data_IF_216949239453
#
_entry.id   IF_216949239453
#
_cell.length_a   1.000
_cell.length_b   1.000
_cell.length_c   1.000
_cell.angle_alpha   90.00
_cell.angle_beta   90.00
_cell.angle_gamma   90.00
#
_symmetry.space_group_name_H-M   'P 1'
#
loop_
_entity.id
_entity.type
_entity.pdbx_description
1 polymer ?
#
# COMPACT_ATOMS: atom_id res chain seq x y z
N UNK A 1 -6.50 8.00 6.86
CA UNK A 1 -5.35 8.34 6.96
C UNK A 1 -4.63 9.17 6.14
N UNK A 2 -3.94 9.98 6.73
CA UNK A 2 -3.05 11.28 5.91
C UNK A 2 -1.90 10.75 6.42
N UNK A 3 -0.40 10.87 5.93
CA UNK A 3 0.84 10.64 6.00
C UNK A 3 1.70 11.78 6.10
N UNK A 4 0.87 13.14 6.58
CA UNK A 4 1.18 14.69 6.82
C UNK A 4 2.32 14.93 5.44
N UNK A 5 1.93 14.25 3.98
CA UNK A 5 2.40 14.64 3.05
C UNK A 5 3.58 13.82 2.61
N UNK A 6 3.65 12.51 3.60
CA UNK A 6 5.22 11.96 3.42
C UNK A 6 4.35 10.72 2.09
N UNK A 7 5.28 10.47 1.40
CA UNK A 7 4.99 10.09 0.32
C UNK A 7 4.76 7.89 0.80
N UNK A 8 3.21 7.37 0.38
CA UNK A 8 2.91 6.41 0.91
C UNK A 8 3.84 5.14 0.02
N UNK A 9 4.59 3.91 0.72
CA UNK A 9 5.32 3.19 0.01
C UNK A 9 4.24 1.66 0.49
N UNK A 10 3.45 1.54 0.60
CA UNK A 10 2.84 0.25 0.92
C UNK A 10 1.28 0.85 1.42
N UNK A 11 -0.32 -0.12 1.42
CA UNK A 11 -1.34 -0.17 2.09
C UNK A 11 -1.45 -1.77 2.46
N UNK A 12 -2.53 -1.57 2.93
CA UNK A 12 -2.60 -3.13 4.27
C UNK A 12 -3.92 -2.87 4.28
N UNK A 13 -5.15 -3.70 4.18
CA UNK A 13 -6.01 -3.84 4.67
C UNK A 13 -5.92 -4.79 6.53
N UNK A 14 -7.04 -3.88 7.55
CA UNK A 14 -6.99 -4.99 8.64
C UNK A 14 -8.07 -4.63 9.29
N UNK A 15 -8.71 -5.72 10.42
CA UNK A 15 -9.88 -5.35 11.04
C UNK A 15 -9.42 -5.21 12.66
N UNK A 16 -10.32 -4.42 12.85
CA UNK A 16 -9.74 -3.03 14.04
C UNK A 16 -11.08 -3.36 15.26
N UNK A 17 -11.29 -2.87 16.35
CA UNK A 17 -11.97 -2.96 17.32
C UNK A 17 -12.14 -4.42 18.37
N UNK A 18 -12.22 -4.38 19.26
CA UNK A 18 -13.02 -5.76 19.98
C UNK A 18 -13.66 -6.65 19.33
N UNK A 19 -14.45 -6.37 18.46
CA UNK A 19 -14.86 -7.76 17.58
C UNK A 19 -14.30 -8.06 16.43
N UNK A 20 -12.92 -7.20 16.15
CA UNK A 20 -12.36 -7.17 14.86
C UNK A 20 -13.19 -7.46 13.46
N UNK A 21 -14.20 -6.42 13.83
CA UNK A 21 -15.36 -6.23 12.60
C UNK A 21 -15.40 -4.92 11.85
N UNK A 22 -14.64 -3.79 11.89
CA UNK A 22 -14.15 -2.53 11.45
C UNK A 22 -13.22 -3.04 10.39
N UNK A 23 -13.46 -2.69 9.27
CA UNK A 23 -12.55 -2.65 8.29
C UNK A 23 -11.56 -1.44 8.31
N UNK A 24 -10.59 -1.25 8.37
CA UNK A 24 -9.57 -0.56 8.34
C UNK A 24 -8.21 -0.34 7.08
N UNK A 25 -7.98 0.46 7.03
CA UNK A 25 -6.60 0.74 5.76
C UNK A 25 -5.43 1.72 6.58
N UNK A 26 -4.70 0.86 6.44
CA UNK A 26 -3.14 1.20 6.73
C UNK A 26 -2.45 1.84 5.55
N UNK A 27 -1.52 3.10 5.51
CA UNK A 27 -0.74 3.55 5.01
C UNK A 27 0.46 3.50 5.17
N UNK A 28 1.53 2.88 4.95
CA UNK A 28 2.96 2.56 5.05
C UNK A 28 3.48 3.71 4.48
N UNK A 29 4.31 4.56 4.86
CA UNK A 29 5.10 6.01 4.47
C UNK A 29 6.20 5.75 4.80
N UNK A 30 6.89 7.01 4.07
CA UNK A 30 8.46 6.78 3.76
C UNK A 30 8.74 7.78 6.15
N UNK A 31 9.73 7.74 6.33
CA UNK A 31 9.98 8.49 8.06
C UNK A 31 10.27 9.60 7.46
N UNK A 32 10.92 9.92 6.60
CA UNK A 32 11.41 11.36 6.35
C UNK A 32 11.31 11.50 4.86
N UNK A 33 11.08 12.31 4.55
CA UNK A 33 10.92 13.16 3.00
C UNK A 33 12.46 13.27 2.83
N UNK A 34 13.00 12.68 1.48
CA UNK A 34 13.91 12.80 0.63
C UNK A 34 14.53 14.51 0.36
N UNK A 35 15.61 15.40 0.32
CA UNK A 35 15.65 16.19 0.02
C UNK A 35 15.02 16.64 -0.98
N UNK A 36 15.42 15.73 -2.04
CA UNK A 36 14.93 16.15 -3.44
C UNK A 36 13.45 16.04 -3.71
N UNK A 37 12.38 15.72 -2.85
CA UNK A 37 11.10 15.60 -2.60
C UNK A 37 10.76 16.88 -1.76
N UNK A 38 11.48 17.60 -1.14
CA UNK A 38 11.12 18.64 -0.44
C UNK A 38 10.26 19.65 -0.70
N UNK A 39 9.56 19.80 -0.73
CA UNK A 39 8.73 21.10 -0.86
C UNK A 39 9.14 22.67 -0.70
N UNK A 40 9.31 23.38 -1.46
CA UNK A 40 10.08 25.12 -0.91
C UNK A 40 8.89 25.21 -0.10
N UNK A 41 8.80 25.31 1.32
CA UNK A 41 7.82 25.55 2.10
C UNK A 41 7.69 27.40 2.41
N UNK A 42 8.25 27.97 1.60
CA UNK A 42 8.67 29.06 1.54
C UNK A 42 7.68 29.75 0.47
N UNK A 43 7.49 29.41 -0.64
CA UNK A 43 6.13 29.65 -1.27
C UNK A 43 5.25 29.38 -1.39
N UNK A 44 3.94 29.62 -0.87
CA UNK A 44 2.48 29.27 -1.33
C UNK A 44 2.18 29.41 -2.58
N UNK A 45 2.80 29.80 -3.34
CA UNK A 45 2.06 29.97 -4.99
C UNK A 45 2.51 28.56 -5.58
N UNK A 46 3.36 27.89 -4.96
CA UNK A 46 3.55 27.02 -5.71
C UNK A 46 3.56 25.78 -5.39
N UNK A 47 3.02 25.67 -3.68
CA UNK A 47 2.54 24.34 -3.36
C UNK A 47 0.78 23.96 -3.99
N UNK A 48 0.85 23.15 -5.03
CA UNK A 48 -0.74 22.71 -5.53
C UNK A 48 -1.05 21.97 -4.11
N UNK A 49 -2.62 22.06 -4.12
CA UNK A 49 -3.43 21.69 -2.60
C UNK A 49 -3.60 20.03 -3.36
N UNK A 50 -3.15 19.41 -2.21
CA UNK A 50 -3.69 17.60 -1.98
C UNK A 50 -5.19 17.34 -2.58
N UNK A 51 -4.97 16.77 -3.42
CA UNK A 51 -6.26 16.33 -4.18
C UNK A 51 -6.81 14.94 -3.51
N UNK A 52 -8.16 14.65 -3.00
CA UNK A 52 -8.78 13.05 -2.92
C UNK A 52 -9.46 12.88 -4.05
N UNK A 53 -9.31 11.76 -4.39
CA UNK A 53 -9.87 10.65 -5.09
C UNK A 53 -10.63 9.27 -4.87
N UNK A 54 -11.51 9.08 -5.48
CA UNK A 54 -11.96 8.11 -5.18
C UNK A 54 -12.83 7.16 -6.27
N UNK A 55 -13.06 5.57 -5.69
CA UNK A 55 -13.53 4.97 -6.62
C UNK A 55 -14.69 5.29 -7.11
N UNK A 56 -15.73 6.38 -5.98
CA UNK A 56 -17.14 6.64 -5.87
C UNK A 56 -17.27 7.90 -6.42
N UNK A 57 -16.16 8.88 -7.20
CA UNK A 57 -15.95 10.26 -8.21
C UNK A 57 -16.62 9.48 -9.37
N UNK A 58 -16.55 8.79 -9.43
CA UNK A 58 -16.61 8.34 -11.15
C UNK A 58 -18.31 7.62 -11.34
N UNK A 59 -18.93 8.30 -12.76
CA UNK A 59 -20.47 7.56 -12.74
C UNK A 59 -20.50 6.27 -13.61
N UNK A 60 -19.27 5.64 -13.98
CA UNK A 60 -19.14 4.39 -14.44
C UNK A 60 -19.06 3.72 -13.11
N UNK A 61 -18.54 3.74 -11.43
CA UNK A 61 -18.24 2.74 -10.67
C UNK A 61 -18.93 1.92 -10.41
N UNK A 62 -20.52 2.46 -10.68
CA UNK A 62 -21.32 1.22 -10.90
C UNK A 62 -21.19 0.13 -11.50
N UNK A 63 -20.44 -0.03 -12.82
CA UNK A 63 -20.03 -1.36 -13.52
C UNK A 63 -19.07 -2.17 -12.88
N UNK A 64 -18.52 -1.62 -12.13
CA UNK A 64 -17.08 -2.46 -10.92
C UNK A 64 -17.63 -2.21 -9.51
N UNK A 65 -18.87 -2.66 -9.70
CA UNK A 65 -19.20 -3.09 -8.54
C UNK A 65 -19.59 -4.78 -8.24
N UNK A 66 -18.57 -5.40 -7.44
CA UNK A 66 -18.50 -6.58 -7.15
C UNK A 66 -19.28 -6.98 -6.00
N UNK A 67 -19.99 -8.05 -6.39
CA UNK A 67 -20.84 -8.51 -5.11
C UNK A 67 -19.97 -9.45 -3.65
N UNK A 68 -20.46 -9.36 -2.21
CA UNK A 68 -19.48 -9.58 -1.73
C UNK A 68 -20.92 -10.43 -0.62
N UNK A 69 -20.65 -11.73 0.04
CA UNK A 69 -21.24 -12.68 1.24
C UNK A 69 -20.58 -11.99 2.28
N UNK A 70 -20.58 -11.03 2.75
CA UNK A 70 -20.15 -9.81 4.09
C UNK A 70 -21.25 -9.80 4.45
N UNK A 71 -22.11 -9.76 5.68
CA UNK A 71 -23.44 -9.00 6.55
C UNK A 71 -23.27 -7.63 6.35
N UNK A 72 -22.13 -6.78 6.20
CA UNK A 72 -21.43 -5.09 6.21
C UNK A 72 -21.39 -4.56 4.83
N UNK A 73 -21.42 -5.24 4.06
CA UNK A 73 -21.20 -4.75 2.90
C UNK A 73 -22.23 -5.57 1.65
N UNK A 74 -22.92 -5.28 0.53
CA UNK A 74 -23.37 -6.02 -0.40
C UNK A 74 -22.39 -5.99 -1.22
N UNK A 75 -21.72 -4.59 -2.08
CA UNK A 75 -21.35 -4.64 -2.93
C UNK A 75 -19.45 -4.36 -2.88
N UNK A 76 -18.79 -4.41 -3.43
CA UNK A 76 -17.10 -3.79 -3.49
C UNK A 76 -17.18 -3.23 -4.55
N UNK A 77 -16.67 -2.02 -4.90
CA UNK A 77 -16.50 -1.32 -6.12
C UNK A 77 -15.02 -1.06 -5.71
N UNK A 78 -14.18 -1.93 -7.50
CA UNK A 78 -12.71 -2.66 -7.58
C UNK A 78 -12.58 -1.84 -8.79
N UNK A 79 -13.20 -0.40 -8.74
CA UNK A 79 -13.04 0.47 -9.82
C UNK A 79 -11.10 1.17 -9.74
N UNK A 80 -10.53 1.38 -10.01
CA UNK A 80 -8.92 1.45 -10.16
C UNK A 80 -9.02 3.07 -9.89
N UNK A 81 -8.39 3.31 -8.28
CA UNK A 81 -8.13 5.09 -7.95
C UNK A 81 -7.11 5.11 -8.52
N UNK A 82 -6.37 6.40 -9.16
CA UNK A 82 -5.46 6.61 -10.05
C UNK A 82 -5.89 8.55 -9.93
N UNK A 83 -4.40 9.42 -9.86
CA UNK A 83 -4.52 10.77 -10.42
C UNK A 83 -5.32 10.68 -11.47
N UNK A 84 -5.92 12.12 -11.55
CA UNK A 84 -6.64 13.18 -12.59
C UNK A 84 -5.63 13.28 -13.93
N UNK A 85 -5.54 13.03 -14.56
CA UNK A 85 -4.92 13.56 -15.42
C UNK A 85 -4.93 15.29 -16.24
N UNK A 86 -5.92 15.62 -15.58
CA UNK A 86 -6.23 17.02 -15.88
C UNK A 86 -6.19 17.75 -15.01
N UNK A 87 -5.50 17.19 -13.94
CA UNK A 87 -4.55 17.78 -12.47
C UNK A 87 -3.54 18.63 -12.83
N UNK A 88 -2.80 17.91 -13.95
CA UNK A 88 -1.64 18.71 -14.69
C UNK A 88 -1.85 19.68 -15.47
N UNK A 89 -1.80 21.01 -15.17
CA UNK A 89 -1.78 22.19 -15.91
C UNK A 89 -0.85 22.72 -16.54
N UNK A 90 -0.71 22.52 -17.99
CA UNK A 90 1.06 24.04 -18.89
C UNK A 90 2.15 22.68 -18.78
N UNK A 91 3.46 23.13 -18.91
CA UNK A 91 4.40 22.32 -18.72
C UNK A 91 4.69 22.21 -17.74
N UNK A 92 4.23 21.93 -16.69
CA UNK A 92 4.65 21.45 -15.65
C UNK A 92 5.40 20.13 -15.31
N UNK A 93 6.54 19.52 -14.91
CA UNK A 93 6.65 18.37 -15.17
C UNK A 93 7.35 18.21 -13.58
N UNK A 94 5.87 16.64 -13.22
CA UNK A 94 6.10 16.45 -12.21
C UNK A 94 5.11 15.43 -12.28
N UNK A 95 4.63 15.05 -11.17
CA UNK A 95 3.76 13.55 -10.86
C UNK A 95 3.08 13.41 -9.57
N UNK A 96 2.14 12.59 -9.77
CA UNK A 96 1.19 12.83 -8.29
C UNK A 96 0.95 11.42 -7.69
N UNK A 97 1.91 11.30 -6.64
CA UNK A 97 1.94 10.11 -5.45
C UNK A 97 0.81 10.17 -4.58
N UNK A 98 0.26 9.22 -4.03
CA UNK A 98 0.10 8.94 -2.72
C UNK A 98 0.39 9.20 -1.59
N UNK A 99 -0.55 10.21 -0.65
CA UNK A 99 0.12 10.28 0.81
C UNK A 99 -1.13 10.53 1.31
N UNK A 100 -2.25 9.47 1.21
CA UNK A 100 -3.58 9.21 2.05
C UNK A 100 -4.38 8.37 1.38
N UNK A 101 -5.16 7.23 2.46
CA UNK A 101 -5.80 6.35 1.77
C UNK A 101 -6.78 6.40 3.11
N UNK A 102 -7.78 5.99 2.38
CA UNK A 102 -9.56 5.82 3.46
C UNK A 102 -10.65 5.30 2.19
N UNK A 103 -11.44 4.48 3.59
CA UNK A 103 -12.43 3.41 2.71
C UNK A 103 -13.36 4.62 3.55
N UNK A 104 -14.20 4.78 2.14
CA UNK A 104 -15.86 5.32 2.18
C UNK A 104 -16.90 3.85 2.17
N UNK A 105 -17.83 3.99 2.86
CA UNK A 105 -18.83 3.20 2.47
C UNK A 105 -20.03 4.33 2.44
N UNK A 106 -20.23 3.87 1.05
CA UNK A 106 -21.60 4.99 0.07
C UNK A 106 -23.11 3.49 0.55
N UNK A 107 -24.10 4.05 0.15
CA UNK A 107 -25.67 3.74 0.66
C UNK A 107 -26.25 3.59 1.70
N UNK A 108 -27.97 2.81 1.69
CA UNK A 108 -28.14 2.62 2.57
C UNK A 108 -28.51 0.65 2.68
N UNK A 109 -28.53 0.22 4.05
CA UNK A 109 -28.64 -0.94 4.07
C UNK A 109 -30.03 -1.74 3.02
N UNK A 110 -30.16 -2.87 2.68
CA UNK A 110 -28.96 -3.51 2.30
C UNK A 110 -28.14 -3.28 0.94
N UNK A 111 -28.23 -2.48 0.35
CA UNK A 111 -27.39 -2.22 -1.04
C UNK A 111 -26.35 -0.72 -0.18
N UNK A 112 -25.40 -1.18 0.49
CA UNK A 112 -24.25 -0.79 1.18
C UNK A 112 -22.42 -1.08 0.16
N UNK A 113 -22.36 -0.08 -0.54
CA UNK A 113 -20.88 -0.60 -1.37
C UNK A 113 -19.59 0.06 -0.55
N UNK A 114 -18.57 -0.49 -0.88
CA UNK A 114 -17.44 -0.26 -0.47
C UNK A 114 -16.47 0.22 -0.99
N UNK A 115 -16.05 1.56 -0.63
CA UNK A 115 -15.48 2.31 -2.02
C UNK A 115 -13.99 2.47 -0.94
N UNK A 116 -12.59 2.71 -2.16
CA UNK A 116 -11.75 2.97 -2.09
C UNK A 116 -11.37 4.82 -2.35
N UNK A 117 -10.55 5.81 -1.40
CA UNK A 117 -10.25 7.04 -1.58
C UNK A 117 -8.88 7.22 -1.31
N UNK A 118 -8.14 7.65 -2.18
CA UNK A 118 -6.88 8.00 -1.87
C UNK A 118 -6.54 9.91 -2.21
N UNK A 119 -5.57 10.09 -1.20
CA UNK A 119 -5.22 11.58 -1.14
C UNK A 119 -3.99 11.57 -2.51
N UNK A 120 -3.49 12.23 -3.01
CA UNK A 120 -2.74 12.84 -3.96
C UNK A 120 -2.10 13.86 -4.04
N UNK A 121 -0.63 14.06 -3.88
CA UNK A 121 -0.19 15.41 -3.67
C UNK A 121 1.05 15.07 -4.71
N UNK A 122 0.85 16.65 -5.72
CA UNK A 122 1.75 16.85 -6.47
C UNK A 122 3.56 16.93 -6.61
N UNK A 123 4.24 16.34 -6.72
CA UNK A 123 5.27 16.15 -6.76
C UNK A 123 6.45 16.62 -8.19
N UNK A 124 6.84 17.66 -7.71
CA UNK A 124 7.44 18.66 -9.10
C UNK A 124 9.32 17.54 -9.39
N UNK A 125 9.10 18.01 -10.46
CA UNK A 125 10.61 17.81 -11.11
C UNK A 125 11.16 16.33 -10.76
N UNK A 126 10.26 15.58 -10.97
CA UNK A 126 10.03 14.13 -10.90
C UNK A 126 9.07 13.26 -12.23
N UNK A 127 10.01 12.11 -12.70
CA UNK A 127 9.14 11.65 -13.64
C UNK A 127 8.82 10.43 -13.23
N UNK A 128 7.88 9.62 -13.83
CA UNK A 128 8.03 8.31 -13.81
C UNK A 128 8.56 7.12 -14.58
N UNK A 129 9.66 6.40 -14.44
CA UNK A 129 10.43 5.52 -15.42
C UNK A 129 9.60 4.56 -15.25
N UNK A 130 8.39 3.65 -14.50
CA UNK A 130 7.92 2.52 -14.57
C UNK A 130 6.94 2.25 -13.85
N UNK A 131 6.26 1.94 -14.04
CA UNK A 131 4.75 1.26 -13.13
C UNK A 131 4.80 0.11 -13.12
N UNK A 132 4.30 -0.59 -12.13
CA UNK A 132 3.86 -2.04 -12.05
C UNK A 132 2.81 -2.12 -11.01
N UNK A 133 1.98 -3.18 -10.98
CA UNK A 133 0.83 -3.43 -9.71
C UNK A 133 1.13 -4.67 -9.27
N UNK A 134 0.83 -4.91 -7.89
CA UNK A 134 1.69 -5.83 -6.98
C UNK A 134 0.20 -6.08 -6.32
N UNK A 135 0.06 -7.41 -6.14
CA UNK A 135 -1.20 -7.92 -5.26
C UNK A 135 -0.58 -8.69 -3.63
N UNK A 136 -1.28 -8.77 -2.36
CA UNK A 136 -0.76 -9.24 -1.35
C UNK A 136 -0.02 -10.38 -2.07
N UNK A 137 1.11 -10.80 -1.06
CA UNK A 137 1.94 -12.11 -1.43
C UNK A 137 0.51 -13.19 -0.94
N UNK A 138 0.27 -14.05 -2.04
CA UNK A 138 -0.43 -14.78 -1.59
C UNK A 138 0.03 -15.83 -1.09
N UNK A 139 0.16 -16.49 0.45
CA UNK A 139 0.13 -17.37 1.39
C UNK A 139 0.13 -18.93 0.46
N UNK A 140 0.75 -18.90 -0.75
CA UNK A 140 0.64 -20.62 -1.23
C UNK A 140 1.29 -21.11 -0.09
N UNK A 141 0.66 -22.36 0.52
CA UNK A 141 1.49 -23.42 0.55
C UNK A 141 2.69 -24.52 -0.08
N UNK A 142 3.38 -23.43 -0.79
CA UNK A 142 3.78 -24.06 -1.65
C UNK A 142 5.58 -24.41 -0.99
N UNK A 143 5.17 -25.67 -0.91
CA UNK A 143 6.15 -26.39 -0.41
C UNK A 143 7.76 -26.28 -1.60
N UNK A 144 8.04 -24.75 -1.72
CA UNK A 144 9.41 -25.10 -2.66
C UNK A 144 10.57 -25.00 -1.58
N UNK A 145 10.99 -26.30 -1.48
CA UNK A 145 11.99 -26.83 -1.26
C UNK A 145 13.02 -26.21 -2.27
N UNK A 146 14.10 -25.21 -1.55
CA UNK A 146 15.31 -25.20 -2.49
C UNK A 146 16.59 -25.96 -1.77
N UNK A 147 16.70 -27.43 -2.79
CA UNK A 147 17.67 -28.13 -2.99
C UNK A 147 18.37 -27.54 -3.73
N UNK A 148 19.78 -27.46 -2.83
CA UNK A 148 21.13 -27.58 -3.77
C UNK A 148 21.43 -26.64 -4.61
N UNK A 149 22.61 -26.04 -4.51
CA UNK A 149 23.70 -25.67 -5.34
C UNK A 149 25.18 -25.49 -4.49
N UNK A 150 25.77 -26.37 -3.84
CA UNK A 150 26.73 -26.27 -3.39
C UNK A 150 28.19 -26.02 -4.71
N UNK A 151 28.86 -25.03 -4.15
CA UNK A 151 30.25 -24.68 -4.42
C UNK A 151 31.58 -24.24 -4.22
N UNK A 152 31.88 -25.29 -3.12
CA UNK A 152 33.74 -24.93 -3.07
C UNK A 152 34.20 -23.52 -2.20
N UNK A 153 34.60 -23.94 -0.86
CA UNK A 153 35.84 -23.64 -0.56
C UNK A 153 36.18 -24.13 0.58
N UNK A 154 37.46 -24.62 0.42
CA UNK A 154 38.27 -25.37 1.32
C UNK A 154 39.07 -24.44 2.65
N UNK A 155 39.09 -24.70 3.59
CA UNK A 155 39.77 -25.12 4.95
C UNK A 155 39.25 -25.00 6.15
N UNK A 156 39.56 -25.95 6.90
CA UNK A 156 40.12 -26.35 8.09
C UNK A 156 39.09 -26.37 9.73
N UNK A 157 38.47 -26.95 10.04
CA UNK A 157 38.79 -27.30 11.68
C UNK A 157 38.37 -26.48 12.74
N UNK A 158 37.18 -26.92 13.59
CA UNK A 158 37.27 -26.99 14.85
C UNK A 158 35.70 -26.48 16.07
N UNK A 159 34.81 -27.02 16.09
CA UNK A 159 34.19 -26.95 17.33
C UNK A 159 34.31 -25.70 18.07
N UNK A 160 33.10 -25.18 18.77
CA UNK A 160 32.30 -25.16 19.84
C UNK A 160 31.17 -23.94 19.72
N UNK A 161 29.77 -24.14 20.56
CA UNK A 161 29.02 -23.20 20.26
C UNK A 161 28.27 -22.71 19.39
N UNK A 162 26.74 -22.78 19.27
CA UNK A 162 25.71 -21.89 19.06
C UNK A 162 25.38 -20.27 19.17
N UNK A 163 26.15 -19.63 18.76
CA UNK A 163 25.85 -18.10 19.07
C UNK A 163 24.55 -18.08 17.86
N UNK A 164 23.52 -17.73 18.80
CA UNK A 164 22.50 -17.71 18.01
C UNK A 164 22.47 -15.58 17.51
N UNK A 165 22.98 -15.47 16.31
CA UNK A 165 23.35 -14.54 16.03
C UNK A 165 21.62 -14.38 14.94
N UNK A 166 20.84 -13.35 15.99
CA UNK A 166 19.65 -13.23 15.11
C UNK A 166 19.84 -11.86 14.12
N UNK A 167 19.53 -12.03 13.20
CA UNK A 167 19.26 -11.16 11.70
C UNK A 167 19.19 -9.41 12.16
N UNK A 168 20.17 -8.61 12.39
CA UNK A 168 20.19 -7.49 12.79
C UNK A 168 19.92 -6.86 11.83
N UNK A 169 18.02 -6.28 11.78
CA UNK A 169 17.31 -5.64 11.13
C UNK A 169 17.04 -4.55 11.66
N UNK A 170 18.25 -3.48 11.38
CA UNK A 170 18.25 -2.14 11.62
C UNK A 170 17.35 -1.08 11.09
N UNK A 171 15.78 -1.59 11.25
CA UNK A 171 15.26 -0.52 10.75
C UNK A 171 14.72 -0.13 12.47
N UNK A 172 14.99 1.43 11.78
CA UNK A 172 14.80 2.83 12.87
C UNK A 172 13.55 2.96 13.05
N UNK A 173 12.24 1.70 13.41
CA UNK A 173 11.24 2.28 13.50
C UNK A 173 10.78 0.86 14.93
N UNK A 174 11.30 2.16 15.91
CA UNK A 174 10.99 0.98 17.34
C UNK A 174 9.81 0.95 17.67
N UNK A 175 8.57 0.42 17.25
CA UNK A 175 7.59 -0.44 17.68
C UNK A 175 8.11 -2.13 19.10
N UNK A 176 7.59 -1.50 20.38
CA UNK A 176 8.43 -2.32 20.95
C UNK A 176 7.35 -3.30 21.16
N UNK A 177 6.34 -3.45 20.24
CA UNK A 177 5.44 -4.73 19.81
C UNK A 177 5.20 -5.02 18.79
N UNK A 178 5.80 -4.21 17.82
CA UNK A 178 5.81 -4.83 16.40
C UNK A 178 4.90 -4.25 16.17
N UNK A 179 4.81 -4.22 14.03
CA UNK A 179 3.12 -3.72 13.96
C UNK A 179 2.39 -4.51 14.21
N UNK A 180 1.23 -4.25 14.80
CA UNK A 180 0.13 -4.98 15.74
C UNK A 180 -0.54 -6.30 15.35
N UNK A 181 0.27 -7.29 15.91
CA UNK A 181 -0.02 -8.69 15.34
C UNK A 181 -1.44 -9.53 15.53
N UNK A 182 -1.72 -9.34 14.32
CA UNK A 182 -3.31 -9.15 14.68
C UNK A 182 -3.91 -10.67 15.46
N UNK A 183 -4.36 -10.31 16.43
CA UNK A 183 -4.83 -10.82 17.77
C UNK A 183 -6.10 -11.24 17.44
N UNK A 184 -7.25 -10.65 16.28
CA UNK A 184 -8.18 -11.02 15.18
C UNK A 184 -8.44 -12.82 15.18
N UNK A 185 -8.84 -13.73 16.06
CA UNK A 185 -9.15 -14.83 15.65
C UNK A 185 -10.97 -14.40 15.37
N UNK A 186 -11.11 -13.33 14.79
CA UNK A 186 -12.65 -13.34 14.18
C UNK A 186 -13.00 -14.10 13.41
N UNK A 187 -14.44 -14.51 12.81
CA UNK A 187 -15.40 -15.12 11.55
C UNK A 187 -14.99 -14.49 10.89
N UNK A 188 -14.64 -12.99 10.61
CA UNK A 188 -14.44 -11.85 9.78
C UNK A 188 -13.37 -11.68 8.88
N UNK A 189 -12.22 -12.18 9.41
CA UNK A 189 -10.66 -12.44 8.89
C UNK A 189 -11.10 -13.11 7.62
N UNK A 190 -12.14 -14.66 7.62
CA UNK A 190 -12.06 -14.84 6.16
C UNK A 190 -12.62 -14.02 4.83
N UNK A 191 -13.03 -13.00 5.53
CA UNK A 191 -13.59 -12.22 3.93
C UNK A 191 -12.67 -10.88 3.99
N UNK A 192 -11.36 -11.00 4.53
CA UNK A 192 -11.08 -9.21 4.09
C UNK A 192 -8.93 -10.41 4.29
N UNK A 193 -8.23 -9.91 3.15
CA UNK A 193 -7.14 -10.37 2.93
C UNK A 193 -6.31 -9.18 3.33
N UNK A 194 -5.26 -9.35 4.46
CA UNK A 194 -4.68 -8.79 5.52
C UNK A 194 -2.89 -8.42 5.46
N UNK A 195 -2.30 -9.14 4.47
CA UNK A 195 -1.73 -9.35 3.78
C UNK A 195 -0.94 -7.52 3.25
N UNK A 196 -0.44 -7.36 3.63
CA UNK A 196 0.70 -5.87 3.58
C UNK A 196 1.04 -5.77 2.06
N UNK A 197 0.86 -4.89 1.18
CA UNK A 197 1.22 -4.65 -0.56
C UNK A 197 2.58 -3.22 -0.14
N UNK A 198 3.35 -3.84 0.07
CA UNK A 198 4.64 -2.93 -0.04
C UNK A 198 5.99 -2.92 -1.07
N UNK A 199 6.34 -1.64 -1.76
CA UNK A 199 7.55 -1.58 -2.14
C UNK A 199 8.10 -0.17 -1.47
N UNK A 200 9.29 -0.38 -1.60
CA UNK A 200 9.84 0.88 -0.68
C UNK A 200 11.31 1.02 -1.26
N UNK A 201 12.37 2.04 -0.46
CA UNK A 201 13.65 2.08 -0.55
C UNK A 201 14.30 0.88 -1.17
N UNK A 202 14.00 -0.26 -0.16
CA UNK A 202 15.17 -1.13 -0.05
C UNK A 202 14.68 -2.67 -1.23
N UNK A 203 13.64 -2.15 -2.27
CA UNK A 203 13.10 -2.64 -2.99
C UNK A 203 13.65 -2.21 -4.66
N UNK A 204 15.09 -3.01 -5.08
CA UNK A 204 15.96 -2.80 -6.38
C UNK A 204 14.70 -2.67 -7.62
N UNK A 205 15.42 -1.23 -8.12
CA UNK A 205 16.20 -0.23 -8.50
C UNK A 205 15.69 1.05 -7.33
N UNK A 206 14.93 0.57 -6.17
CA UNK A 206 15.14 1.73 -5.10
C UNK A 206 13.43 3.09 -5.40
N UNK A 207 13.42 3.38 -4.86
CA UNK A 207 12.53 4.91 -5.05
C UNK A 207 10.95 4.47 -5.41
N UNK A 208 10.21 3.07 -5.04
CA UNK A 208 9.16 2.94 -5.64
C UNK A 208 7.70 3.50 -4.34
N UNK A 209 7.19 4.09 -5.35
CA UNK A 209 5.62 4.90 -4.25
C UNK A 209 4.44 4.74 -5.04
N UNK A 210 3.54 4.99 -3.89
CA UNK A 210 2.38 4.39 -4.80
C UNK A 210 1.59 5.59 -5.64
N UNK A 211 1.29 5.18 -6.53
CA UNK A 211 0.57 5.75 -7.54
C UNK A 211 -0.73 5.59 -7.54
N UNK A 212 -1.20 4.37 -7.65
CA UNK A 212 -2.79 4.13 -8.08
C UNK A 212 -3.12 2.92 -6.78
N UNK A 213 -4.06 2.14 -6.21
CA UNK A 213 -4.58 1.43 -6.28
C UNK A 213 -6.21 1.06 -6.31
N UNK A 214 -6.51 0.06 -5.83
CA UNK A 214 -8.26 -0.64 -6.30
C UNK A 214 -8.32 -1.86 -4.97
N UNK A 215 -9.65 -1.46 -4.78
CA UNK A 215 -10.05 -2.94 -3.98
C UNK A 215 -10.54 -3.97 -5.36
N UNK A 216 -10.58 -5.37 -4.65
CA UNK A 216 -10.51 -6.53 -5.37
C UNK A 216 -11.65 -7.44 -4.83
N UNK A 217 -11.78 -8.52 -5.40
CA UNK A 217 -12.41 -9.36 -4.67
C UNK A 217 -11.89 -10.75 -4.75
N UNK A 218 -11.01 -11.24 -4.58
CA UNK A 218 -10.40 -12.48 -4.76
C UNK A 218 -10.93 -13.59 -3.42
N UNK A 219 -10.92 -14.66 -3.88
CA UNK A 219 -11.42 -16.10 -3.60
C UNK A 219 -12.83 -15.47 -1.99
N UNK A 220 -13.42 -14.52 -2.53
CA UNK A 220 -14.76 -14.00 -1.58
C UNK A 220 -13.87 -13.26 -0.28
N UNK A 221 -12.85 -13.06 -0.56
CA UNK A 221 -11.97 -12.06 0.18
C UNK A 221 -12.27 -10.55 -0.41
N UNK A 222 -12.06 -9.32 0.47
CA UNK A 222 -11.71 -8.35 0.16
C UNK A 222 -10.06 -7.75 0.19
N UNK A 223 -9.55 -7.77 -0.61
CA UNK A 223 -7.98 -7.83 -0.72
C UNK A 223 -7.63 -5.82 -1.60
N UNK A 224 -6.55 -5.61 -1.82
CA UNK A 224 -6.23 -4.56 -2.34
C UNK A 224 -5.08 -4.97 -3.31
N UNK A 225 -5.12 -4.43 -4.53
CA UNK A 225 -3.87 -4.20 -5.47
C UNK A 225 -3.38 -2.97 -5.46
N UNK A 226 -2.15 -2.88 -5.03
CA UNK A 226 -1.71 -1.17 -5.49
C UNK A 226 -0.52 -1.25 -6.52
N UNK A 227 -0.35 -0.02 -7.20
CA UNK A 227 0.29 0.21 -8.64
C UNK A 227 1.38 1.49 -7.81
N UNK A 228 2.41 0.43 -7.90
CA UNK A 228 3.75 1.46 -8.09
C UNK A 228 4.56 2.10 -8.85
N UNK A 229 5.41 3.51 -8.21
CA UNK A 229 5.68 4.03 -9.53
C UNK A 229 7.20 3.96 -9.16
N UNK A 230 8.11 3.93 -10.09
CA UNK A 230 9.66 4.01 -9.85
C UNK A 230 9.36 5.47 -10.74
N UNK A 231 10.13 5.97 -9.34
CA UNK A 231 10.14 7.64 -9.88
C UNK A 231 11.89 7.88 -10.54
N UNK A 232 12.38 9.09 -11.11
CA UNK A 232 13.47 9.27 -12.14
C UNK A 232 13.26 11.24 -10.80
N UNK A 233 14.66 11.42 -10.14
CA UNK A 233 14.60 12.64 -10.33
C UNK A 233 15.81 13.46 -11.33
N UNK A 234 15.64 13.95 -12.15
CA UNK A 234 16.67 14.35 -13.40
C UNK A 234 17.55 15.61 -12.59
#
# INVERSE_FOLDING_TARGET
VSSDQKPVVGLRLYLEGKKCNRLALHAQHLTSLPNIMTFPAANSSVCRPCQWRGSDDYKSSDQFLEPMKWKRYSNVCTSVVKYDPNWLHGDSSGVFIVTGAQLLTKGKRPKTVLHLRLLFTYLPNCAIRKTEWAAAPRTHKSSFLMNLSTTFSFTQRSITGPQKQAPVVLNSGVFPDGPPTQVCKGKVLKFVETAEVVRGPHDVPGHWLVAAAKLVTEGGKIGLHVKFALLDYP
#
